data_IF_987407058660
#
_entry.id   IF_987407058660
#
_cell.length_a   1.000
_cell.length_b   1.000
_cell.length_c   1.000
_cell.angle_alpha   90.00
_cell.angle_beta   90.00
_cell.angle_gamma   90.00
#
_symmetry.space_group_name_H-M   'P 1'
#
loop_
_entity.id
_entity.type
_entity.pdbx_description
1 polymer ?
#
# COMPACT_ATOMS: atom_id res chain seq x y z
N UNK A 1 -39.76 27.61 -73.82
CA UNK A 1 -39.06 29.04 -73.33
C UNK A 1 -37.42 28.10 -72.69
N UNK A 2 -36.65 27.67 -73.29
CA UNK A 2 -35.71 28.19 -74.10
C UNK A 2 -34.77 28.94 -73.24
N UNK A 3 -33.41 28.19 -72.15
CA UNK A 3 -32.19 28.20 -72.57
C UNK A 3 -31.54 27.32 -71.65
N UNK A 4 -30.27 26.77 -72.31
CA UNK A 4 -29.60 26.22 -71.90
C UNK A 4 -28.24 26.52 -72.64
N UNK A 5 -27.29 27.13 -73.57
CA UNK A 5 -25.89 26.57 -72.30
C UNK A 5 -24.74 27.41 -72.18
N UNK A 6 -23.47 26.93 -71.81
CA UNK A 6 -22.70 25.91 -71.35
C UNK A 6 -20.97 26.87 -71.35
N UNK A 7 -19.73 26.07 -70.05
CA UNK A 7 -18.69 25.49 -70.37
C UNK A 7 -17.75 26.47 -69.82
N UNK A 8 -16.98 25.49 -68.62
CA UNK A 8 -15.62 25.87 -68.22
C UNK A 8 -15.11 24.70 -67.28
N UNK A 9 -14.57 23.65 -67.73
CA UNK A 9 -13.42 22.47 -67.62
C UNK A 9 -12.22 23.14 -67.68
N UNK A 10 -11.32 22.59 -67.55
CA UNK A 10 -10.79 21.06 -66.30
C UNK A 10 -9.55 21.79 -65.98
N UNK A 11 -8.85 21.00 -64.89
CA UNK A 11 -7.55 20.34 -64.32
C UNK A 11 -6.84 21.76 -63.39
N UNK A 12 -6.87 20.92 -62.24
CA UNK A 12 -5.67 20.70 -61.79
C UNK A 12 -5.21 20.66 -60.24
N UNK A 13 -5.06 19.09 -59.50
CA UNK A 13 -4.02 18.22 -59.11
C UNK A 13 -3.82 19.13 -57.82
N UNK A 14 -3.67 17.64 -57.05
CA UNK A 14 -2.94 17.59 -55.86
C UNK A 14 -3.15 18.44 -54.63
N UNK A 15 -3.42 17.39 -53.35
CA UNK A 15 -2.96 16.00 -52.82
C UNK A 15 -2.18 16.56 -51.49
N UNK A 16 -2.95 16.34 -50.54
CA UNK A 16 -2.61 16.55 -49.16
C UNK A 16 -3.42 15.59 -48.01
N UNK A 17 -3.39 14.07 -48.42
CA UNK A 17 -3.39 13.44 -47.08
C UNK A 17 -2.85 14.14 -45.61
N UNK A 18 -3.10 13.79 -44.84
CA UNK A 18 -2.62 13.61 -43.57
C UNK A 18 -3.08 14.81 -42.71
N UNK A 19 -3.89 15.10 -41.72
CA UNK A 19 -4.64 13.41 -40.42
C UNK A 19 -5.42 14.04 -39.55
N UNK A 20 -6.77 13.52 -39.57
CA UNK A 20 -7.64 13.53 -38.12
C UNK A 20 -6.31 13.92 -37.01
N UNK A 21 -6.52 14.86 -36.09
CA UNK A 21 -5.97 14.82 -35.05
C UNK A 21 -6.72 14.15 -34.08
N UNK A 22 -7.15 13.21 -33.49
CA UNK A 22 -7.70 12.18 -32.78
C UNK A 22 -6.69 12.26 -31.86
N UNK A 23 -7.18 13.25 -30.73
CA UNK A 23 -6.91 13.85 -29.04
C UNK A 23 -6.66 12.15 -28.78
N UNK A 24 -5.26 11.54 -28.67
CA UNK A 24 -5.44 10.35 -27.98
C UNK A 24 -5.91 11.16 -26.59
N UNK A 25 -6.87 10.02 -25.87
CA UNK A 25 -7.01 10.13 -24.80
C UNK A 25 -6.04 10.06 -23.75
N UNK A 26 -5.54 10.48 -23.05
CA UNK A 26 -5.13 10.34 -22.34
C UNK A 26 -4.74 8.86 -21.49
N UNK A 27 -4.11 8.03 -21.52
CA UNK A 27 -4.21 6.69 -20.85
C UNK A 27 -5.00 6.97 -19.56
N UNK A 28 -5.89 6.22 -19.34
CA UNK A 28 -6.87 6.10 -18.00
C UNK A 28 -5.67 6.33 -17.17
N UNK A 29 -5.51 7.05 -16.36
CA UNK A 29 -4.85 6.94 -14.76
C UNK A 29 -5.37 5.50 -14.16
N UNK A 30 -4.39 4.44 -14.47
CA UNK A 30 -4.83 3.51 -13.24
C UNK A 30 -4.60 3.94 -12.22
N UNK A 31 -5.33 4.18 -11.67
CA UNK A 31 -5.68 4.49 -10.43
C UNK A 31 -5.05 2.98 -9.65
N UNK A 32 -3.77 2.83 -8.89
CA UNK A 32 -3.80 1.78 -8.35
C UNK A 32 -4.77 1.01 -7.79
N UNK A 33 -4.76 -0.24 -8.19
CA UNK A 33 -5.66 -1.52 -7.43
C UNK A 33 -5.09 -1.47 -6.40
N UNK A 34 -5.58 -0.67 -5.27
CA UNK A 34 -5.20 -1.10 -3.95
C UNK A 34 -4.95 -2.45 -3.55
N UNK A 35 -4.18 -2.83 -2.78
CA UNK A 35 -4.17 -4.67 -2.57
C UNK A 35 -4.85 -4.31 -1.80
N UNK A 36 -5.26 -5.52 -1.56
CA UNK A 36 -6.38 -5.59 -0.15
C UNK A 36 -5.13 -5.63 0.74
N UNK A 37 -4.30 -6.02 0.92
CA UNK A 37 -3.79 -6.01 1.81
C UNK A 37 -3.56 -4.16 1.93
N UNK A 38 -3.44 -3.47 1.40
CA UNK A 38 -3.30 -1.88 1.49
C UNK A 38 -4.59 -1.56 2.31
N UNK A 39 -5.67 -1.61 1.89
CA UNK A 39 -6.91 -1.39 2.36
C UNK A 39 -7.13 -1.73 3.83
N UNK A 40 -6.58 -3.02 3.87
CA UNK A 40 -6.38 -3.81 5.30
C UNK A 40 -6.45 -3.16 6.41
N UNK A 41 -4.66 -2.79 6.09
CA UNK A 41 -3.64 -2.55 6.69
C UNK A 41 -4.13 -0.80 6.85
N UNK A 42 -4.58 0.03 5.99
CA UNK A 42 -5.60 1.16 6.63
C UNK A 42 -6.65 1.51 7.39
N UNK A 43 -7.67 0.20 7.14
CA UNK A 43 -8.46 0.14 8.05
C UNK A 43 -8.10 -0.20 9.42
N UNK A 44 -7.16 -0.84 9.70
CA UNK A 44 -6.39 -1.48 11.05
C UNK A 44 -5.73 -0.01 11.82
N UNK A 45 -5.30 0.32 10.99
CA UNK A 45 -4.47 1.93 11.54
C UNK A 45 -5.78 2.46 12.10
N UNK A 46 -6.72 2.98 10.57
CA UNK A 46 -7.84 3.81 11.21
C UNK A 46 -8.66 3.38 12.99
N UNK A 47 -8.68 1.77 13.02
CA UNK A 47 -9.26 1.25 14.09
C UNK A 47 -8.48 1.99 15.43
N UNK A 48 -7.00 1.53 15.05
CA UNK A 48 -5.73 1.79 16.29
C UNK A 48 -6.43 3.32 16.64
N UNK A 49 -5.97 4.06 15.72
CA UNK A 49 -5.99 5.50 16.20
C UNK A 49 -7.79 5.70 16.67
N UNK A 50 -8.55 5.41 16.13
CA UNK A 50 -10.13 5.76 16.56
C UNK A 50 -10.35 5.51 17.89
N UNK A 51 -10.04 3.82 17.86
CA UNK A 51 -10.50 3.51 19.04
C UNK A 51 -9.71 3.32 20.34
N UNK A 52 -8.38 3.22 19.84
CA UNK A 52 -7.33 3.10 20.82
C UNK A 52 -6.05 4.38 21.47
N UNK A 53 -6.53 5.13 20.15
CA UNK A 53 -5.58 6.06 20.25
C UNK A 53 -3.82 6.08 20.04
N UNK A 54 -3.99 4.96 19.13
CA UNK A 54 -2.76 4.90 19.02
C UNK A 54 -1.78 5.37 17.47
N UNK A 55 -1.25 6.19 17.08
CA UNK A 55 -1.21 6.75 15.88
C UNK A 55 0.12 5.23 15.53
N UNK A 56 -0.35 5.02 13.97
CA UNK A 56 0.13 3.99 13.25
C UNK A 56 0.50 4.52 11.95
N UNK A 57 1.82 4.05 11.15
CA UNK A 57 1.98 4.09 9.61
C UNK A 57 1.90 3.03 9.13
N UNK A 58 1.56 3.49 7.85
CA UNK A 58 1.10 2.13 6.58
C UNK A 58 2.38 2.31 5.41
N UNK A 59 2.37 1.05 4.94
CA UNK A 59 3.30 1.37 3.87
C UNK A 59 3.02 -0.28 3.28
N UNK A 60 2.51 -0.07 2.06
CA UNK A 60 2.46 -0.97 1.02
C UNK A 60 3.68 -1.46 0.79
N UNK A 61 3.53 -3.38 0.92
CA UNK A 61 5.43 -3.62 0.39
C UNK A 61 5.32 -4.49 -1.33
N UNK A 62 6.47 -4.54 -2.22
CA UNK A 62 6.59 -4.81 -3.48
C UNK A 62 5.92 -6.10 -3.44
N UNK A 63 6.09 -6.61 -2.38
CA UNK A 63 5.46 -8.10 -2.40
C UNK A 63 4.00 -8.64 -2.26
N UNK A 64 2.91 -6.74 -2.20
CA UNK A 64 1.64 -7.53 -2.17
C UNK A 64 1.17 -7.28 -1.10
N UNK A 65 1.79 -7.34 0.17
CA UNK A 65 2.00 -7.37 1.29
C UNK A 65 1.44 -6.14 2.12
N UNK A 66 1.40 -5.58 2.80
CA UNK A 66 1.68 -3.98 3.72
C UNK A 66 1.21 -4.17 5.17
N UNK A 67 2.58 -3.02 5.72
CA UNK A 67 2.84 -3.08 7.10
C UNK A 67 2.19 -1.97 7.86
N UNK A 68 1.94 -2.09 9.03
CA UNK A 68 1.53 -1.08 9.99
C UNK A 68 2.44 -1.04 10.67
N UNK A 69 3.05 -0.07 10.97
CA UNK A 69 4.28 0.32 12.19
C UNK A 69 3.43 1.06 13.43
N UNK A 70 3.41 0.27 14.70
CA UNK A 70 2.58 1.31 15.67
C UNK A 70 3.58 1.97 16.58
N UNK A 71 5.02 1.52 16.77
CA UNK A 71 6.22 1.93 17.59
C UNK A 71 7.34 1.09 17.45
N UNK A 72 8.15 1.43 18.17
CA UNK A 72 9.32 0.79 18.33
C UNK A 72 9.50 -0.55 18.33
N UNK A 73 9.58 -1.85 17.11
CA UNK A 73 9.74 -3.10 17.40
C UNK A 73 8.10 -3.71 17.45
N UNK A 74 7.60 -2.76 17.24
CA UNK A 74 6.23 -3.08 17.08
C UNK A 74 5.24 -2.76 15.93
N UNK A 75 5.34 -3.94 14.88
CA UNK A 75 5.17 -3.94 13.20
C UNK A 75 3.94 -4.99 13.13
N UNK A 76 2.75 -4.57 12.75
CA UNK A 76 1.68 -5.54 11.74
C UNK A 76 1.79 -5.59 10.26
N UNK A 77 1.76 -6.97 10.09
CA UNK A 77 1.54 -7.48 8.38
C UNK A 77 0.55 -7.76 7.92
N UNK A 78 0.16 -7.42 6.99
CA UNK A 78 -1.16 -8.11 6.23
C UNK A 78 -1.01 -8.37 5.03
N UNK A 79 -2.05 -9.57 4.84
CA UNK A 79 -1.71 -9.93 3.16
C UNK A 79 -3.13 -9.80 2.32
N UNK A 80 -3.86 -9.04 3.20
CA UNK A 80 -5.54 -8.87 2.97
C UNK A 80 -5.94 -9.81 3.78
N UNK A 81 -6.20 -10.80 4.09
CA UNK A 81 -6.76 -12.06 5.01
C UNK A 81 -6.73 -12.24 6.41
N UNK A 82 -5.34 -12.51 6.44
CA UNK A 82 -4.79 -12.35 7.98
C UNK A 82 -3.65 -11.14 8.30
N UNK A 83 -3.68 -10.95 10.25
CA UNK A 83 -2.40 -10.29 10.23
C UNK A 83 -1.70 -10.63 11.19
N UNK A 84 -0.25 -10.34 11.02
CA UNK A 84 0.61 -10.91 12.37
C UNK A 84 1.83 -10.19 12.42
N UNK A 85 2.28 -10.49 14.03
CA UNK A 85 2.80 -8.84 14.13
C UNK A 85 4.21 -10.08 14.93
N UNK A 86 5.48 -9.48 15.66
CA UNK A 86 5.93 -9.89 16.57
C UNK A 86 5.20 -9.45 17.82
N UNK A 87 5.25 -10.36 18.96
CA UNK A 87 4.58 -10.04 20.42
C UNK A 87 6.08 -9.40 20.73
N UNK A 88 5.61 -8.77 21.73
CA UNK A 88 6.67 -8.36 22.80
C UNK A 88 7.13 -9.19 23.77
N UNK A 89 6.17 -10.06 24.01
CA UNK A 89 6.08 -10.99 25.13
C UNK A 89 7.58 -12.12 24.81
N UNK A 90 8.58 -12.20 25.06
CA UNK A 90 9.15 -13.45 24.87
C UNK A 90 8.87 -15.10 24.95
N UNK A 91 9.22 -15.59 24.49
CA UNK A 91 8.77 -16.92 24.66
C UNK A 91 9.91 -17.59 26.46
N UNK A 92 9.43 -18.86 26.94
CA UNK A 92 9.90 -19.38 27.69
C UNK A 92 11.55 -19.55 26.73
N UNK A 93 11.89 -19.39 25.98
CA UNK A 93 13.31 -19.47 25.67
C UNK A 93 14.07 -18.40 25.33
N UNK A 94 13.20 -17.26 25.39
CA UNK A 94 13.68 -16.00 24.70
C UNK A 94 13.37 -15.36 23.90
N UNK A 95 12.98 -15.98 23.05
CA UNK A 95 12.52 -16.08 21.35
C UNK A 95 11.42 -14.54 21.14
N UNK A 96 11.48 -13.97 20.61
CA UNK A 96 9.95 -13.31 19.78
C UNK A 96 8.58 -14.10 19.66
N UNK A 97 7.78 -13.96 19.85
CA UNK A 97 6.80 -14.89 19.75
C UNK A 97 5.56 -14.02 18.00
N UNK A 98 6.01 -14.95 17.65
CA UNK A 98 4.57 -14.50 16.08
C UNK A 98 3.31 -14.40 16.62
N UNK A 99 2.49 -13.71 16.37
CA UNK A 99 1.20 -13.97 17.18
C UNK A 99 0.36 -13.34 15.63
N UNK A 100 -0.52 -13.83 15.34
CA UNK A 100 -1.55 -13.82 14.08
C UNK A 100 -3.06 -13.49 14.36
N UNK A 101 -4.18 -12.84 13.60
CA UNK A 101 -5.42 -12.79 14.26
C UNK A 101 -5.83 -12.63 12.58
N UNK A 102 -7.16 -13.12 12.29
CA UNK A 102 -7.92 -12.50 11.12
C UNK A 102 -8.85 -11.79 11.01
N UNK A 103 -9.20 -11.31 12.07
CA UNK A 103 -10.29 -10.28 12.30
C UNK A 103 -9.52 -9.05 12.99
N UNK A 104 -10.14 -8.07 11.94
CA UNK A 104 -9.55 -6.85 12.29
C UNK A 104 -9.73 -6.00 13.55
N UNK A 105 -10.80 -6.45 14.49
CA UNK A 105 -10.72 -6.30 15.85
C UNK A 105 -10.21 -6.66 16.77
N UNK A 106 -9.90 -8.24 16.77
CA UNK A 106 -9.11 -9.28 17.70
C UNK A 106 -7.55 -8.32 17.52
N UNK A 107 -6.87 -8.29 16.00
CA UNK A 107 -5.93 -7.70 15.83
C UNK A 107 -5.45 -6.42 16.38
N UNK A 108 -6.10 -5.28 16.38
CA UNK A 108 -6.45 -4.52 16.78
C UNK A 108 -5.99 -4.28 18.36
N UNK A 109 -7.13 -5.15 19.18
CA UNK A 109 -7.10 -5.43 20.62
C UNK A 109 -5.68 -5.72 20.96
N UNK A 110 -5.14 -6.59 20.41
CA UNK A 110 -4.09 -7.09 20.64
C UNK A 110 -2.68 -6.36 20.50
N UNK A 111 -2.73 -5.79 19.28
CA UNK A 111 -1.58 -5.05 19.02
C UNK A 111 -1.87 -3.78 19.86
N UNK A 112 -2.89 -3.30 20.26
CA UNK A 112 -3.22 -2.01 21.56
C UNK A 112 -2.63 -2.61 22.75
N UNK A 113 -2.86 -3.66 23.37
CA UNK A 113 -1.97 -4.62 24.62
C UNK A 113 -0.80 -4.43 24.27
N UNK A 114 -0.04 -5.25 23.06
CA UNK A 114 1.08 -5.26 23.07
C UNK A 114 1.86 -3.53 22.97
N UNK A 115 1.64 -2.57 22.47
CA UNK A 115 1.78 -1.00 22.29
C UNK A 115 1.47 -0.76 23.95
N UNK A 116 1.27 -1.00 24.87
CA UNK A 116 0.62 -0.51 26.42
C UNK A 116 1.95 -1.28 26.90
N UNK A 117 2.55 -2.53 26.57
CA UNK A 117 3.43 -2.71 27.36
C UNK A 117 4.57 -2.67 26.71
N UNK A 118 4.98 -1.95 25.38
CA UNK A 118 6.48 -1.43 25.19
C UNK A 118 6.33 -0.38 25.43
N UNK A 119 5.13 0.69 25.71
CA UNK A 119 5.00 1.82 26.05
C UNK A 119 5.99 2.22 27.95
N UNK A 120 5.42 1.24 28.48
CA UNK A 120 5.99 1.31 29.71
C UNK A 120 7.56 0.62 29.94
N UNK A 121 8.06 0.32 28.79
CA UNK A 121 9.43 -0.36 28.60
C UNK A 121 10.69 1.10 28.50
N UNK A 122 11.74 1.21 29.23
CA UNK A 122 12.69 2.20 28.76
C UNK A 122 13.28 1.63 27.39
N UNK A 123 13.26 2.77 26.72
CA UNK A 123 13.78 2.56 25.04
C UNK A 123 14.84 1.95 25.10
N UNK A 124 16.01 1.88 25.80
CA UNK A 124 17.37 1.37 25.81
C UNK A 124 16.82 -0.88 25.41
N UNK A 125 16.05 -1.12 25.94
CA UNK A 125 15.23 -2.41 26.53
C UNK A 125 14.83 -2.96 24.92
N UNK A 126 13.91 -2.03 24.15
CA UNK A 126 14.06 -1.67 22.55
C UNK A 126 14.71 -2.15 21.50
N UNK A 127 15.57 -1.17 22.08
CA UNK A 127 17.12 -1.62 21.15
C UNK A 127 17.64 -2.62 21.27
N UNK A 128 17.89 -3.80 22.55
CA UNK A 128 18.15 -4.61 23.02
C UNK A 128 17.23 -6.07 22.94
N UNK A 129 16.16 -5.61 22.24
CA UNK A 129 15.60 -6.62 22.07
C UNK A 129 15.22 -6.71 19.95
N UNK A 130 15.04 -8.35 20.21
CA UNK A 130 15.79 -8.83 18.39
C UNK A 130 14.51 -8.42 17.90
N UNK A 131 14.01 -7.39 18.33
CA UNK A 131 12.53 -7.07 17.43
C UNK A 131 12.98 -6.11 16.25
N UNK A 132 12.26 -6.41 14.72
CA UNK A 132 12.57 -6.22 13.98
C UNK A 132 12.43 -4.26 14.05
N UNK A 133 12.72 -3.69 13.05
CA UNK A 133 12.93 -2.63 12.83
C UNK A 133 12.22 -1.91 11.15
N UNK A 134 11.28 -0.77 11.23
CA UNK A 134 10.80 -1.06 10.24
C UNK A 134 11.37 -0.59 9.18
N UNK A 135 13.01 -0.02 9.19
CA UNK A 135 13.95 -0.04 8.23
C UNK A 135 14.66 -1.04 7.92
N UNK A 136 14.54 -2.41 8.50
CA UNK A 136 15.16 -3.15 7.88
C UNK A 136 13.99 -4.31 7.05
N UNK A 137 13.16 -3.98 8.19
CA UNK A 137 11.94 -4.64 6.72
C UNK A 137 11.89 -4.04 5.64
N UNK A 138 12.01 -2.86 5.76
CA UNK A 138 11.69 -2.03 3.62
C UNK A 138 12.99 -2.16 3.19
N UNK A 139 14.14 -2.33 3.77
CA UNK A 139 15.33 -2.92 3.25
C UNK A 139 14.99 -4.09 2.48
N UNK A 140 15.27 -4.64 3.17
CA UNK A 140 14.91 -6.60 2.80
C UNK A 140 13.52 -6.73 1.94
N UNK A 141 12.61 -5.90 1.73
CA UNK A 141 11.77 -6.27 0.71
C UNK A 141 11.72 -5.72 -0.80
N UNK A 142 12.85 -4.42 -0.33
CA UNK A 142 13.91 -3.72 -1.50
C UNK A 142 14.69 -4.51 -2.73
N UNK A 143 15.15 -5.53 -1.75
CA UNK A 143 15.90 -6.72 -2.51
C UNK A 143 15.16 -7.29 -3.13
N UNK A 144 14.76 -6.80 -4.83
CA UNK A 144 14.78 -7.46 -6.46
C UNK A 144 15.95 -8.53 -5.97
N UNK A 145 15.46 -9.65 -6.59
CA UNK A 145 16.75 -10.57 -6.53
C UNK A 145 16.89 -10.18 -8.15
N UNK A 146 18.08 -10.10 -8.07
CA UNK A 146 18.97 -10.05 -9.83
C UNK A 146 18.96 -11.22 -10.43
#
# INVERSE_FOLDING_TARGET
MNATPPQGDPMSRRGGRHTSQAYAAAPPVTEPSESQAAVRAVELSAVLDDVYGIPSDVHELASGNAIVSLYYGLLAYTDGETFWWTSPELSDAGSPLLSSELTLPAAAEQLARHYRILRVRPATSILESELPLLADVLTADHVVPR
#
